data_IF_433698575935
#
_entry.id   IF_433698575935
#
_cell.length_a   1.000
_cell.length_b   1.000
_cell.length_c   1.000
_cell.angle_alpha   90.00
_cell.angle_beta   90.00
_cell.angle_gamma   90.00
#
_symmetry.space_group_name_H-M   'P 1'
#
loop_
_entity.id
_entity.type
_entity.pdbx_description
1 polymer ?
#
# COMPACT_ATOMS: atom_id res chain seq x y z
N UNK A 1 -53.47 -36.22 1.75
CA UNK A 1 -53.07 -35.73 2.82
C UNK A 1 -52.42 -34.37 3.02
N UNK A 2 -53.09 -33.22 2.11
CA UNK A 2 -54.01 -31.99 3.15
C UNK A 2 -53.99 -32.27 4.46
N UNK A 3 -54.26 -31.14 5.21
CA UNK A 3 -54.62 -30.74 6.54
C UNK A 3 -53.52 -31.06 7.30
N UNK A 4 -53.29 -29.44 8.01
CA UNK A 4 -53.53 -29.08 8.65
C UNK A 4 -53.08 -27.65 9.10
N UNK A 5 -53.72 -27.24 9.49
CA UNK A 5 -53.92 -25.54 10.16
C UNK A 5 -54.37 -24.50 9.87
N UNK A 6 -55.53 -24.33 9.78
CA UNK A 6 -56.52 -24.00 10.68
C UNK A 6 -55.94 -22.20 11.25
N UNK A 7 -56.82 -21.49 10.83
CA UNK A 7 -57.78 -21.04 11.76
C UNK A 7 -59.28 -19.67 11.14
N UNK A 8 -59.84 -20.06 11.21
CA UNK A 8 -61.47 -19.56 11.03
C UNK A 8 -61.11 -17.93 11.57
N UNK A 9 -62.12 -17.23 10.55
CA UNK A 9 -62.67 -15.68 10.88
C UNK A 9 -63.71 -16.04 11.99
N UNK A 10 -63.52 -15.08 13.16
CA UNK A 10 -64.86 -14.23 13.33
C UNK A 10 -64.72 -12.85 14.46
N UNK A 11 -65.31 -12.10 14.27
CA UNK A 11 -65.07 -11.22 15.22
C UNK A 11 -64.66 -9.96 15.64
N UNK A 12 -65.48 -8.69 15.51
CA UNK A 12 -65.36 -7.41 15.43
C UNK A 12 -65.01 -6.33 14.28
N UNK A 13 -65.87 -5.58 13.96
CA UNK A 13 -67.19 -5.01 14.18
C UNK A 13 -67.36 -4.22 13.77
N UNK A 14 -68.71 -3.67 13.57
CA UNK A 14 -69.46 -3.00 12.63
C UNK A 14 -68.97 -0.69 13.02
N UNK A 15 -68.68 -0.47 12.06
CA UNK A 15 -69.14 0.98 12.35
C UNK A 15 -69.84 1.65 10.58
N UNK A 16 -70.66 1.52 10.68
CA UNK A 16 -71.39 2.07 9.49
C UNK A 16 -71.24 3.44 9.48
N UNK A 17 -70.72 4.07 8.32
CA UNK A 17 -70.38 5.39 7.70
C UNK A 17 -71.35 5.48 6.44
N UNK A 18 -72.63 6.17 6.53
CA UNK A 18 -73.68 5.95 5.59
C UNK A 18 -73.43 6.53 4.29
N UNK A 19 -73.56 5.52 3.39
CA UNK A 19 -73.71 5.68 1.71
C UNK A 19 -74.26 7.25 1.24
N UNK A 20 -73.54 8.38 1.15
CA UNK A 20 -74.08 10.01 0.89
C UNK A 20 -72.85 11.07 0.71
N UNK A 21 -71.69 10.55 1.20
CA UNK A 21 -70.33 11.67 0.50
C UNK A 21 -70.29 11.49 -1.05
N UNK A 22 -70.25 13.28 -1.88
CA UNK A 22 -70.16 12.47 -2.96
C UNK A 22 -68.85 12.29 -3.34
N UNK A 23 -68.75 10.89 -3.83
CA UNK A 23 -67.08 10.45 -4.32
C UNK A 23 -66.27 12.00 -4.38
N UNK A 24 -64.86 11.75 -4.01
CA UNK A 24 -63.74 13.21 -4.12
C UNK A 24 -63.73 12.84 -5.71
N UNK A 25 -63.76 13.54 -6.54
CA UNK A 25 -63.75 13.84 -8.04
C UNK A 25 -61.68 13.53 -8.04
N UNK A 26 -61.69 11.96 -8.48
CA UNK A 26 -60.35 11.53 -8.89
C UNK A 26 -60.02 12.72 -9.54
N UNK A 27 -59.54 13.73 -9.49
CA UNK A 27 -58.81 14.46 -10.19
C UNK A 27 -57.50 13.95 -10.63
N UNK A 28 -57.20 13.70 -11.64
CA UNK A 28 -56.07 12.70 -11.97
C UNK A 28 -54.85 12.59 -11.61
N UNK A 29 -54.44 12.07 -10.83
CA UNK A 29 -53.07 12.15 -10.11
C UNK A 29 -52.02 12.51 -10.76
N UNK A 30 -51.57 14.39 -10.97
CA UNK A 30 -50.57 14.58 -12.12
C UNK A 30 -49.45 14.05 -11.68
N UNK A 31 -49.12 13.70 -13.14
CA UNK A 31 -48.25 12.53 -13.61
C UNK A 31 -47.18 13.03 -13.10
N UNK A 32 -46.19 11.89 -12.27
CA UNK A 32 -45.23 11.99 -12.02
C UNK A 32 -43.95 12.70 -12.72
N UNK A 33 -43.76 14.37 -11.97
CA UNK A 33 -42.81 15.00 -13.18
C UNK A 33 -41.54 14.36 -13.55
N UNK A 34 -41.19 14.19 -14.87
CA UNK A 34 -40.72 13.97 -15.98
C UNK A 34 -39.06 13.94 -14.93
N UNK A 35 -38.43 12.81 -14.60
CA UNK A 35 -37.10 12.53 -14.19
C UNK A 35 -35.91 13.19 -15.15
N UNK A 36 -35.34 14.30 -15.10
CA UNK A 36 -34.38 15.64 -15.97
C UNK A 36 -33.26 14.53 -15.89
N UNK A 37 -33.66 14.16 -17.56
CA UNK A 37 -31.88 14.02 -17.78
C UNK A 37 -30.57 14.09 -17.13
N UNK A 38 -29.85 13.58 -16.17
CA UNK A 38 -28.97 13.79 -15.99
C UNK A 38 -27.55 13.68 -17.06
N UNK A 39 -27.02 14.41 -18.11
CA UNK A 39 -26.40 14.47 -19.16
C UNK A 39 -24.76 14.18 -18.21
N UNK A 40 -24.60 13.50 -18.98
CA UNK A 40 -22.82 12.45 -18.30
C UNK A 40 -21.59 14.12 -18.37
N UNK A 41 -21.27 14.25 -17.55
CA UNK A 41 -20.15 14.87 -17.13
C UNK A 41 -19.19 14.13 -18.29
N UNK A 42 -18.68 14.66 -20.01
CA UNK A 42 -17.39 14.24 -20.00
C UNK A 42 -16.24 15.04 -19.59
N UNK A 43 -15.36 14.19 -19.17
CA UNK A 43 -13.58 14.33 -18.48
C UNK A 43 -13.13 14.33 -19.91
N UNK A 44 -12.09 15.45 -20.47
CA UNK A 44 -11.41 15.09 -21.33
C UNK A 44 -10.26 14.64 -20.86
N UNK A 45 -9.82 13.62 -20.46
CA UNK A 45 -8.77 12.53 -20.08
C UNK A 45 -7.73 12.37 -21.61
N UNK A 46 -8.40 12.35 -22.41
CA UNK A 46 -7.60 11.86 -23.70
C UNK A 46 -6.72 12.69 -24.11
N UNK A 47 -7.10 14.30 -24.73
CA UNK A 47 -6.69 15.50 -24.73
C UNK A 47 -5.65 16.21 -23.90
N UNK A 48 -5.65 15.29 -23.02
CA UNK A 48 -4.78 16.15 -22.24
C UNK A 48 -3.32 15.04 -21.64
N UNK A 49 -3.53 14.09 -22.43
CA UNK A 49 -2.41 12.79 -22.22
C UNK A 49 -1.34 13.54 -21.96
N UNK A 50 -0.35 14.07 -23.12
CA UNK A 50 0.88 15.32 -22.75
C UNK A 50 1.18 15.72 -21.32
N UNK A 51 0.12 16.21 -20.92
CA UNK A 51 0.08 17.27 -19.42
C UNK A 51 0.61 15.91 -18.13
N UNK A 52 -0.43 15.15 -18.54
CA UNK A 52 -0.08 13.55 -17.56
C UNK A 52 1.13 13.05 -17.75
N UNK A 53 1.23 12.49 -18.47
CA UNK A 53 3.25 11.89 -19.11
C UNK A 53 3.94 12.89 -18.56
N UNK A 54 3.58 14.45 -18.69
CA UNK A 54 5.09 15.39 -18.31
C UNK A 54 5.16 15.41 -16.90
N UNK A 55 3.75 15.40 -16.35
CA UNK A 55 3.43 15.65 -14.99
C UNK A 55 4.20 14.26 -14.31
N UNK A 56 3.72 13.00 -14.70
CA UNK A 56 4.09 11.66 -13.94
C UNK A 56 6.20 11.44 -14.32
N UNK A 57 6.19 12.08 -15.43
CA UNK A 57 8.00 11.86 -15.84
C UNK A 57 8.87 12.77 -14.22
N UNK A 58 8.19 13.67 -14.27
CA UNK A 58 8.20 15.34 -13.15
C UNK A 58 8.74 14.84 -12.25
N UNK A 59 7.75 13.68 -11.51
CA UNK A 59 7.64 12.76 -10.81
C UNK A 59 8.64 11.70 -10.38
N UNK A 60 8.94 10.81 -11.42
CA UNK A 60 9.64 9.59 -11.48
C UNK A 60 10.76 10.03 -11.63
N UNK A 61 10.94 10.78 -12.91
CA UNK A 61 12.93 11.30 -13.09
C UNK A 61 13.55 11.14 -11.96
N UNK A 62 13.14 12.68 -10.78
CA UNK A 62 13.92 12.87 -9.51
C UNK A 62 14.05 11.75 -8.68
N UNK A 63 12.68 11.17 -8.27
CA UNK A 63 12.37 9.81 -7.69
C UNK A 63 13.50 8.72 -7.90
N UNK A 64 14.17 8.34 -9.47
CA UNK A 64 15.00 7.69 -9.48
C UNK A 64 16.38 8.37 -9.00
N UNK A 65 16.75 9.15 -9.96
CA UNK A 65 17.56 10.24 -9.58
C UNK A 65 18.01 10.07 -8.22
N UNK A 66 17.01 10.28 -7.03
CA UNK A 66 16.60 10.25 -5.36
C UNK A 66 17.78 8.42 -5.21
N UNK A 67 17.28 7.64 -5.92
CA UNK A 67 17.61 6.74 -5.73
C UNK A 67 18.78 6.26 -5.90
N UNK A 68 19.04 6.85 -7.20
CA UNK A 68 20.34 6.04 -7.28
C UNK A 68 21.19 7.32 -6.76
N UNK A 69 21.22 8.28 -6.35
CA UNK A 69 22.12 9.17 -5.57
C UNK A 69 22.19 9.13 -4.03
N UNK A 70 21.01 8.78 -3.54
CA UNK A 70 21.17 8.63 -2.13
C UNK A 70 21.28 7.11 -1.10
N UNK A 71 21.51 6.03 -2.29
CA UNK A 71 21.44 4.86 -1.75
C UNK A 71 20.04 4.71 -1.19
N UNK A 72 20.06 2.99 -0.94
CA UNK A 72 18.54 2.78 0.03
C UNK A 72 19.00 3.13 1.34
N UNK A 73 18.05 2.87 2.11
CA UNK A 73 17.93 3.00 3.13
C UNK A 73 17.51 1.66 3.67
N UNK A 74 18.72 0.30 3.35
CA UNK A 74 18.37 -1.03 3.25
C UNK A 74 18.05 -1.70 4.65
N UNK A 75 17.18 -2.84 4.55
CA UNK A 75 16.63 -3.66 5.89
C UNK A 75 17.34 -4.30 6.34
N UNK A 76 17.63 -4.80 7.74
CA UNK A 76 18.31 -5.91 7.80
C UNK A 76 18.34 -6.97 6.90
N UNK A 77 17.41 -7.13 6.15
CA UNK A 77 17.27 -8.77 5.09
C UNK A 77 18.12 -8.39 4.30
N UNK A 78 18.43 -7.08 3.93
CA UNK A 78 19.34 -7.06 2.83
C UNK A 78 20.83 -6.25 2.78
N UNK A 79 20.90 -5.38 3.95
CA UNK A 79 22.04 -4.79 4.76
C UNK A 79 22.76 -5.98 5.43
N UNK A 80 22.47 -7.03 5.42
CA UNK A 80 22.44 -7.60 6.99
C UNK A 80 22.83 -6.86 8.36
N UNK A 81 23.14 -7.59 9.21
CA UNK A 81 23.62 -6.73 10.63
C UNK A 81 22.54 -6.87 11.93
N UNK A 82 22.48 -6.67 12.82
CA UNK A 82 21.83 -6.91 14.06
C UNK A 82 20.80 -6.16 14.66
N UNK A 83 19.83 -6.28 14.62
CA UNK A 83 18.42 -5.88 15.53
C UNK A 83 17.68 -6.14 16.71
N UNK A 84 17.97 -5.54 17.57
CA UNK A 84 17.27 -5.90 18.33
C UNK A 84 16.13 -4.52 18.89
N UNK A 85 15.21 -5.42 19.52
CA UNK A 85 13.84 -5.24 19.84
C UNK A 85 14.00 -5.32 21.47
N UNK A 86 13.83 -4.12 22.25
CA UNK A 86 14.35 -3.41 23.75
C UNK A 86 13.13 -2.73 24.12
N UNK A 87 12.50 -3.18 25.26
CA UNK A 87 11.94 -1.89 26.00
C UNK A 87 12.58 -1.65 27.60
N UNK A 88 12.83 -0.54 27.59
CA UNK A 88 12.64 0.20 29.01
C UNK A 88 12.18 0.65 29.67
N UNK A 89 12.69 -0.41 31.00
CA UNK A 89 11.58 0.57 32.22
C UNK A 89 11.61 1.61 32.71
N UNK A 90 12.48 2.28 32.18
CA UNK A 90 12.45 3.46 32.69
C UNK A 90 11.70 4.91 31.80
N UNK A 91 11.54 4.49 30.58
CA UNK A 91 10.95 5.27 29.78
C UNK A 91 11.91 6.02 29.00
N UNK A 92 13.33 6.00 29.05
CA UNK A 92 14.17 7.02 28.58
C UNK A 92 13.49 7.30 27.40
N UNK A 93 14.02 8.43 26.97
CA UNK A 93 13.57 9.28 25.53
C UNK A 93 14.37 8.81 24.30
N UNK A 94 14.01 9.02 23.42
CA UNK A 94 14.74 8.82 22.23
C UNK A 94 16.40 9.26 22.05
N UNK A 95 16.44 10.35 22.41
CA UNK A 95 17.42 11.28 22.20
C UNK A 95 18.69 10.31 23.38
N UNK A 96 18.43 9.66 24.26
CA UNK A 96 19.04 9.25 26.03
C UNK A 96 19.54 7.86 24.99
N UNK A 97 18.28 7.05 24.37
CA UNK A 97 19.07 5.80 23.81
C UNK A 97 19.96 6.31 22.74
N UNK A 98 19.93 6.91 21.71
CA UNK A 98 20.44 7.08 20.89
C UNK A 98 21.87 7.54 21.04
N UNK A 99 22.06 8.10 22.42
CA UNK A 99 23.30 8.40 22.76
C UNK A 99 23.84 7.24 23.45
N UNK A 100 23.07 6.80 24.24
CA UNK A 100 23.88 5.65 24.68
C UNK A 100 24.56 4.22 23.59
N UNK A 101 23.81 4.58 22.50
CA UNK A 101 23.87 3.74 21.02
C UNK A 101 25.21 4.52 20.64
N UNK A 102 25.38 5.45 20.63
CA UNK A 102 26.53 6.33 19.70
C UNK A 102 27.63 5.80 20.85
N UNK A 103 27.37 6.19 22.05
CA UNK A 103 29.03 6.02 22.86
C UNK A 103 28.81 4.53 23.12
N UNK A 104 28.38 3.26 22.54
CA UNK A 104 29.39 2.16 21.97
C UNK A 104 30.45 2.72 20.97
N UNK A 105 30.17 3.20 20.20
CA UNK A 105 31.36 3.37 18.81
C UNK A 105 30.63 2.27 17.79
N UNK A 106 29.46 1.61 17.50
CA UNK A 106 29.44 0.54 16.69
C UNK A 106 28.36 1.22 15.19
N UNK A 107 27.76 2.38 15.42
CA UNK A 107 27.32 2.62 14.41
C UNK A 107 25.95 2.47 14.60
N UNK A 108 25.23 2.17 15.99
CA UNK A 108 23.73 2.15 15.88
C UNK A 108 23.06 2.87 15.23
N UNK A 109 21.89 2.75 14.56
CA UNK A 109 20.64 3.25 14.70
C UNK A 109 19.18 2.92 15.36
N UNK A 110 18.37 3.89 15.93
CA UNK A 110 17.00 3.89 17.04
C UNK A 110 16.21 3.97 16.74
N UNK A 111 15.20 3.15 16.84
CA UNK A 111 13.89 3.63 15.63
C UNK A 111 12.94 3.24 17.61
N UNK A 112 12.28 4.76 17.81
CA UNK A 112 11.17 4.46 18.60
C UNK A 112 9.95 3.45 18.00
N UNK A 113 9.15 2.30 18.50
CA UNK A 113 8.13 1.83 18.33
C UNK A 113 6.79 2.47 18.82
N UNK A 114 7.06 3.66 19.43
CA UNK A 114 5.84 4.20 20.59
C UNK A 114 5.58 3.32 21.81
N UNK A 115 5.57 4.17 22.35
CA UNK A 115 5.36 3.66 24.18
C UNK A 115 6.84 3.27 24.58
N UNK A 116 7.08 2.41 25.07
CA UNK A 116 8.14 1.95 26.05
C UNK A 116 9.81 1.18 25.07
N UNK A 117 8.96 0.40 23.85
CA UNK A 117 9.39 -0.21 23.08
C UNK A 117 10.54 0.78 21.77
N UNK A 118 11.66 0.04 21.92
CA UNK A 118 12.99 0.41 20.67
C UNK A 118 13.85 -0.92 20.02
N UNK A 119 13.55 -0.21 18.52
CA UNK A 119 14.10 -1.14 17.53
C UNK A 119 15.97 -0.64 17.59
N UNK A 120 16.71 -1.30 18.08
CA UNK A 120 18.04 -0.99 17.65
C UNK A 120 19.01 -1.44 16.58
N UNK A 121 19.27 -0.80 15.63
CA UNK A 121 20.26 -1.83 14.26
C UNK A 121 21.48 -1.47 14.56
N UNK A 122 22.05 -2.31 14.14
CA UNK A 122 23.90 -2.34 14.53
C UNK A 122 24.00 -2.89 13.15
N UNK A 123 25.23 -2.38 12.57
CA UNK A 123 26.11 -3.50 11.45
C UNK A 123 26.23 -4.69 12.09
N UNK A 124 27.09 -5.36 10.90
CA UNK A 124 26.75 -7.18 11.46
C UNK A 124 27.65 -7.29 12.82
N UNK A 125 27.20 -7.74 13.72
CA UNK A 125 27.76 -8.19 15.43
C UNK A 125 28.08 -9.87 15.47
N UNK A 126 29.02 -9.89 16.32
CA UNK A 126 29.12 -11.41 16.88
C UNK A 126 28.13 -11.35 18.49
N UNK A 127 28.14 -12.82 18.39
CA UNK A 127 27.12 -12.63 19.08
C UNK A 127 28.06 -12.32 20.77
N UNK A 128 29.28 -12.36 20.84
CA UNK A 128 29.97 -11.79 22.44
C UNK A 128 30.30 -9.97 22.42
N UNK A 129 29.90 -9.43 21.45
CA UNK A 129 29.38 -8.08 21.07
C UNK A 129 27.92 -7.59 21.44
N UNK A 130 27.14 -8.40 21.01
CA UNK A 130 25.61 -8.50 21.28
C UNK A 130 25.39 -8.31 22.89
N UNK A 131 26.39 -9.44 23.65
CA UNK A 131 26.11 -9.79 25.24
C UNK A 131 26.48 -8.16 25.63
N UNK A 132 27.76 -8.12 25.34
CA UNK A 132 28.34 -7.21 25.86
C UNK A 132 27.76 -5.20 25.71
N UNK A 133 26.84 -5.37 24.43
CA UNK A 133 26.17 -4.10 24.17
C UNK A 133 24.71 -4.10 25.40
N UNK A 134 23.94 -5.13 25.44
CA UNK A 134 23.02 -5.39 26.03
C UNK A 134 23.57 -5.22 27.61
N UNK A 135 24.67 -5.38 27.93
CA UNK A 135 25.14 -5.34 29.65
C UNK A 135 25.47 -3.74 29.38
N UNK A 136 25.66 -2.88 28.30
CA UNK A 136 26.33 -1.52 28.57
C UNK A 136 24.92 -0.73 28.56
N UNK A 137 23.78 -1.37 27.40
CA UNK A 137 22.49 -0.55 27.41
C UNK A 137 21.89 -0.83 28.96
N UNK A 138 21.88 -1.67 30.08
CA UNK A 138 21.37 -1.88 30.99
C UNK A 138 22.18 -1.29 32.12
N UNK A 139 23.42 -1.03 31.74
CA UNK A 139 24.23 -0.08 32.92
C UNK A 139 23.85 1.52 32.93
N UNK A 140 23.57 1.72 31.66
CA UNK A 140 23.42 3.37 31.11
C UNK A 140 21.94 3.52 31.39
N UNK A 141 21.20 2.49 30.75
CA UNK A 141 19.68 3.30 30.34
C UNK A 141 18.67 2.57 31.58
N UNK A 142 19.15 1.41 32.52
CA UNK A 142 18.73 0.55 33.57
C UNK A 142 18.01 -0.48 33.50
N UNK A 143 16.94 -0.92 34.06
CA UNK A 143 16.61 -2.53 33.89
C UNK A 143 15.65 -2.35 32.23
N UNK A 144 16.27 -3.25 31.44
CA UNK A 144 15.92 -3.65 29.55
C UNK A 144 15.40 -4.91 29.56
N UNK A 145 14.14 -5.08 28.76
CA UNK A 145 13.67 -5.99 28.55
C UNK A 145 13.77 -6.03 26.90
N UNK A 146 14.73 -7.50 26.87
CA UNK A 146 14.95 -7.27 25.32
C UNK A 146 14.12 -8.54 24.71
N UNK A 147 12.89 -8.24 23.97
CA UNK A 147 11.89 -8.58 23.08
C UNK A 147 12.35 -9.89 22.21
N UNK A 148 13.14 -8.94 21.39
CA UNK A 148 13.71 -9.93 19.84
C UNK A 148 15.01 -9.64 19.36
N UNK A 149 15.73 -10.25 19.14
CA UNK A 149 17.34 -10.44 18.97
C UNK A 149 17.31 -10.65 17.57
N UNK A 150 16.98 -10.23 16.35
CA UNK A 150 17.80 -10.96 14.62
C UNK A 150 19.24 -10.44 14.59
N UNK A 151 19.84 -11.72 14.12
CA UNK A 151 21.14 -11.45 13.35
C UNK A 151 21.03 -12.03 12.03
N UNK A 152 21.19 -11.09 11.19
CA UNK A 152 21.33 -11.44 9.80
C UNK A 152 22.81 -11.25 9.49
N UNK A 153 23.73 -12.49 9.16
CA UNK A 153 24.90 -12.82 8.31
C UNK A 153 24.45 -11.86 6.97
N UNK A 154 25.98 -10.70 6.71
CA UNK A 154 25.98 -10.74 5.46
C UNK A 154 26.11 -11.76 4.10
N UNK A 155 26.25 -13.27 4.28
CA UNK A 155 26.56 -13.87 3.15
C UNK A 155 24.29 -14.27 2.72
N UNK A 156 23.92 -14.77 4.01
CA UNK A 156 22.34 -14.64 4.08
C UNK A 156 22.18 -13.24 2.89
N UNK A 157 22.04 -11.86 3.78
CA UNK A 157 21.61 -10.60 2.97
C UNK A 157 21.88 -10.76 1.74
N UNK A 158 23.11 -11.41 1.50
CA UNK A 158 23.76 -11.20 0.14
C UNK A 158 23.21 -12.10 -1.25
N UNK A 159 22.41 -13.44 -0.27
CA UNK A 159 21.99 -13.97 -1.35
C UNK A 159 20.21 -14.03 -1.26
N UNK A 160 19.76 -13.32 -0.35
CA UNK A 160 18.22 -12.60 -0.43
C UNK A 160 18.16 -11.83 -1.23
N UNK A 161 19.64 -10.91 -1.78
CA UNK A 161 19.44 -9.88 -2.75
C UNK A 161 19.58 -10.34 -4.05
N UNK A 162 20.30 -11.18 -4.14
CA UNK A 162 20.15 -12.09 -5.37
C UNK A 162 19.23 -12.41 -6.08
N UNK A 163 18.09 -13.36 -5.02
CA UNK A 163 17.45 -14.47 -5.08
C UNK A 163 15.97 -13.57 -5.60
N UNK A 164 16.08 -12.19 -4.78
CA UNK A 164 15.14 -11.13 -5.24
C UNK A 164 15.18 -10.57 -5.90
N UNK A 165 16.63 -9.99 -6.33
CA UNK A 165 16.52 -8.96 -7.97
C UNK A 165 16.18 -10.42 -9.17
N UNK A 166 16.03 -11.48 -8.95
CA UNK A 166 15.67 -12.44 -10.00
C UNK A 166 14.63 -13.09 -10.04
N UNK A 167 13.95 -12.96 -8.81
CA UNK A 167 12.60 -13.31 -8.78
C UNK A 167 11.50 -11.73 -9.66
N UNK A 168 12.12 -10.86 -9.31
CA UNK A 168 11.85 -9.22 -9.80
C UNK A 168 11.70 -9.96 -11.67
N UNK A 169 13.04 -9.92 -11.65
CA UNK A 169 13.01 -10.11 -13.29
C UNK A 169 12.17 -11.45 -14.00
N UNK A 170 12.16 -12.39 -13.43
CA UNK A 170 11.81 -13.13 -13.87
C UNK A 170 9.93 -13.05 -13.75
N UNK A 171 9.64 -12.53 -12.63
CA UNK A 171 7.95 -12.11 -12.51
C UNK A 171 8.08 -10.91 -13.46
N UNK A 172 9.00 -10.14 -13.65
CA UNK A 172 8.85 -9.31 -14.48
C UNK A 172 8.18 -9.78 -16.12
N UNK A 173 9.10 -10.38 -16.93
CA UNK A 173 9.30 -11.53 -18.00
C UNK A 173 7.61 -11.95 -18.01
N UNK A 174 7.36 -12.95 -16.94
CA UNK A 174 6.34 -13.19 -17.04
C UNK A 174 5.00 -13.21 -16.90
N UNK A 175 4.75 -11.55 -16.48
CA UNK A 175 3.50 -10.54 -16.69
C UNK A 175 3.91 -10.28 -18.01
N UNK A 176 4.84 -10.23 -18.59
CA UNK A 176 5.18 -9.83 -19.74
C UNK A 176 4.50 -10.78 -21.10
N UNK A 177 4.60 -11.70 -20.39
CA UNK A 177 4.58 -12.99 -20.98
C UNK A 177 3.10 -13.38 -21.55
N UNK A 178 2.56 -13.43 -19.98
CA UNK A 178 0.61 -13.02 -19.81
C UNK A 178 0.42 -12.22 -20.69
N UNK A 179 0.67 -11.01 -20.59
CA UNK A 179 0.00 -10.01 -21.65
C UNK A 179 0.29 -10.49 -22.66
N UNK A 180 1.23 -10.79 -23.47
CA UNK A 180 1.03 -11.28 -24.57
C UNK A 180 0.26 -12.28 -25.14
N UNK A 181 0.18 -13.55 -24.48
CA UNK A 181 -0.93 -14.51 -24.19
C UNK A 181 -2.49 -14.02 -23.87
N UNK A 182 -2.36 -13.17 -22.92
CA UNK A 182 -3.81 -13.09 -22.85
C UNK A 182 -4.34 -11.87 -23.69
N UNK A 183 -3.53 -11.20 -24.48
CA UNK A 183 -4.01 -10.05 -25.07
C UNK A 183 -4.18 -10.60 -26.78
N UNK A 184 -3.58 -11.73 -27.12
CA UNK A 184 -3.19 -12.25 -28.73
C UNK A 184 -4.61 -12.42 -29.56
N UNK A 185 -5.94 -12.32 -28.61
CA UNK A 185 -7.45 -12.49 -29.55
C UNK A 185 -8.21 -10.94 -29.39
N UNK A 186 -7.35 -9.89 -29.15
CA UNK A 186 -7.52 -8.72 -29.10
C UNK A 186 -7.94 -7.98 -30.36
N UNK A 187 -8.94 -7.17 -31.35
CA UNK A 187 -8.56 -7.31 -32.80
C UNK A 187 -7.58 -5.90 -33.00
N UNK A 188 -6.28 -5.69 -33.38
CA UNK A 188 -5.17 -4.98 -33.33
C UNK A 188 -3.85 -5.68 -32.50
N UNK A 189 -4.20 -6.60 -32.21
CA UNK A 189 -2.82 -7.46 -32.17
C UNK A 189 -1.62 -7.19 -31.02
N UNK A 190 -0.59 -7.98 -31.48
CA UNK A 190 0.25 -7.60 -30.47
C UNK A 190 1.42 -6.38 -31.09
N UNK A 191 0.99 -5.56 -32.36
CA UNK A 191 2.10 -4.34 -32.81
C UNK A 191 1.14 -3.27 -32.04
N UNK A 192 -0.28 -3.34 -31.61
CA UNK A 192 -0.73 -2.53 -31.00
C UNK A 192 -0.05 -1.87 -29.71
N UNK A 193 0.27 -2.75 -28.70
CA UNK A 193 1.28 -2.80 -27.88
C UNK A 193 2.30 -2.69 -27.73
N UNK A 194 3.64 -2.80 -28.60
CA UNK A 194 4.48 -2.27 -28.96
C UNK A 194 4.95 -0.92 -29.98
N UNK A 195 3.71 -0.57 -30.39
CA UNK A 195 3.43 1.03 -31.00
C UNK A 195 3.16 2.05 -29.97
N UNK A 196 2.65 1.09 -28.59
CA UNK A 196 2.27 2.90 -27.34
C UNK A 196 3.72 2.50 -26.85
N UNK A 197 4.65 1.25 -26.54
CA UNK A 197 5.59 1.47 -25.58
C UNK A 197 6.94 2.23 -26.48
N UNK A 198 7.15 1.64 -27.95
CA UNK A 198 7.95 2.18 -28.47
C UNK A 198 8.12 4.21 -28.86
N UNK A 199 6.50 4.66 -29.52
CA UNK A 199 6.43 5.98 -29.57
C UNK A 199 6.52 6.76 -28.69
N UNK A 200 6.75 6.27 -27.31
CA UNK A 200 7.77 7.75 -26.73
C UNK A 200 8.63 7.50 -26.79
N UNK A 201 10.05 6.82 -27.39
CA UNK A 201 11.34 7.04 -27.39
C UNK A 201 11.97 7.69 -28.93
N UNK A 202 10.66 7.50 -30.00
CA UNK A 202 10.88 8.29 -31.37
C UNK A 202 10.18 9.35 -30.86
N UNK A 203 9.44 9.84 -30.26
CA UNK A 203 8.94 11.27 -30.27
C UNK A 203 9.65 11.93 -29.71
N UNK A 204 10.92 11.96 -28.59
CA UNK A 204 12.19 12.35 -28.18
C UNK A 204 12.82 13.13 -28.70
N UNK A 205 12.80 12.31 -30.20
CA UNK A 205 14.22 12.70 -30.74
C UNK A 205 13.34 13.63 -31.99
N UNK A 206 11.98 13.44 -32.02
CA UNK A 206 11.83 14.64 -33.05
C UNK A 206 11.81 16.14 -33.07
N UNK A 207 11.80 16.02 -31.33
CA UNK A 207 11.47 17.38 -30.73
C UNK A 207 12.62 18.52 -31.02
N UNK A 208 14.31 17.74 -31.33
CA UNK A 208 15.51 18.28 -31.52
C UNK A 208 15.76 19.09 -32.42
N UNK A 209 14.51 19.49 -33.27
CA UNK A 209 15.29 19.76 -34.70
C UNK A 209 13.88 20.74 -35.05
N UNK A 210 13.49 21.83 -34.35
CA UNK A 210 13.08 23.12 -34.89
C UNK A 210 13.40 24.05 -33.85
#
# INVERSE_FOLDING_TARGET
>A
MSELSDVSAEEQGADIVADGAPEPKVEPASAPAPVAERKPRRLNITGRRNLFFALSLIVIVPGIVSMATKHFALGIDFAGGTELTVAFANHPTLAQVQGAVDAEGVNGSVISTGGDGYIIRYPPLTASQVTGIQTDLKNRLGPTNVQQILVVGGTIAGETIALSALAVVVASLAILMLLAIRFRNVPGGWRAGFQFGGSALAAFCTTSSS
#
